data_IF_898963775647
#
_entry.id   IF_898963775647
#
_cell.length_a   1.000
_cell.length_b   1.000
_cell.length_c   1.000
_cell.angle_alpha   90.00
_cell.angle_beta   90.00
_cell.angle_gamma   90.00
#
_symmetry.space_group_name_H-M   'P 1'
#
loop_
_entity.id
_entity.type
_entity.pdbx_description
1 polymer ?
#
# COMPACT_ATOMS: atom_id res chain seq x y z
N UNK A 1 23.80 15.76 13.22
CA UNK A 1 24.35 14.57 12.50
C UNK A 1 25.84 13.92 13.16
N UNK A 2 25.62 13.68 14.58
CA UNK A 2 26.90 12.93 14.96
C UNK A 2 27.37 11.61 14.36
N UNK A 3 25.88 11.11 14.46
CA UNK A 3 25.58 9.54 14.19
C UNK A 3 25.84 8.96 12.25
N UNK A 4 25.57 10.29 11.91
CA UNK A 4 26.11 9.70 10.15
C UNK A 4 27.57 9.71 10.32
N UNK A 5 28.43 10.82 11.02
CA UNK A 5 30.08 10.64 11.11
C UNK A 5 30.34 9.34 11.87
N UNK A 6 29.53 9.18 12.67
CA UNK A 6 30.14 7.97 13.29
C UNK A 6 29.73 6.25 12.20
N UNK A 7 28.67 6.49 11.86
CA UNK A 7 28.58 5.50 11.22
C UNK A 7 29.53 5.40 9.48
N UNK A 8 29.55 6.35 9.10
CA UNK A 8 30.90 6.35 7.78
C UNK A 8 32.35 5.95 8.34
N UNK A 9 32.73 6.60 10.19
CA UNK A 9 34.02 6.27 10.45
C UNK A 9 34.09 4.50 10.75
N UNK A 10 33.00 3.91 10.56
CA UNK A 10 32.67 2.37 11.28
C UNK A 10 32.56 1.39 9.76
N UNK A 11 32.32 2.68 8.75
CA UNK A 11 32.56 1.61 7.52
C UNK A 11 33.75 1.75 6.95
N UNK A 12 34.75 2.76 7.39
CA UNK A 12 35.93 3.40 6.69
C UNK A 12 36.83 2.02 7.48
N UNK A 13 36.51 1.39 8.33
CA UNK A 13 37.74 0.82 9.28
C UNK A 13 37.07 -0.68 8.38
N UNK A 14 36.30 -0.80 7.83
CA UNK A 14 36.03 -1.82 7.31
C UNK A 14 36.80 -2.26 6.10
N UNK A 15 37.35 -3.77 5.99
CA UNK A 15 37.86 -4.23 4.62
C UNK A 15 36.77 -4.22 3.48
N UNK A 16 37.31 -3.93 2.56
CA UNK A 16 37.21 -3.92 0.92
C UNK A 16 35.96 -5.16 0.97
N UNK A 17 36.47 -6.10 0.86
CA UNK A 17 35.51 -7.62 1.31
C UNK A 17 34.53 -7.60 1.99
N UNK A 18 34.36 -6.75 3.37
CA UNK A 18 33.24 -6.56 4.16
C UNK A 18 32.49 -5.39 3.66
N UNK A 19 32.72 -4.17 3.19
CA UNK A 19 32.48 -2.93 3.05
C UNK A 19 31.29 -4.14 1.52
N UNK A 20 31.86 -4.84 0.49
CA UNK A 20 31.22 -5.45 -0.38
C UNK A 20 29.98 -6.15 -0.29
N UNK A 21 30.57 -6.72 1.08
CA UNK A 21 29.44 -7.86 1.51
C UNK A 21 28.28 -6.75 2.05
N UNK A 22 28.45 -5.58 2.84
CA UNK A 22 27.46 -4.52 3.42
C UNK A 22 26.99 -3.92 2.45
N UNK A 23 27.38 -3.50 1.15
CA UNK A 23 26.34 -3.37 0.06
C UNK A 23 25.19 -4.01 -0.33
N UNK A 24 25.93 -5.37 -0.56
CA UNK A 24 24.42 -6.42 -1.00
C UNK A 24 23.55 -6.61 0.16
N UNK A 25 23.82 -6.38 1.29
CA UNK A 25 22.92 -6.80 2.15
C UNK A 25 22.16 -5.32 2.54
N UNK A 26 22.82 -4.39 2.39
CA UNK A 26 21.80 -3.53 2.27
C UNK A 26 20.91 -3.01 1.25
N UNK A 27 21.67 -3.49 -0.34
CA UNK A 27 20.56 -3.75 -1.67
C UNK A 27 19.34 -4.53 -1.53
N UNK A 28 20.24 -5.87 -0.82
CA UNK A 28 19.07 -7.11 -0.24
C UNK A 28 17.86 -6.34 0.24
N UNK A 29 18.20 -5.61 1.44
CA UNK A 29 17.09 -4.67 2.28
C UNK A 29 16.07 -3.92 1.56
N UNK A 30 16.77 -3.00 0.92
CA UNK A 30 15.95 -2.36 -0.01
C UNK A 30 14.97 -3.14 -0.98
N UNK A 31 16.03 -4.04 -1.43
CA UNK A 31 14.46 -4.74 -2.27
C UNK A 31 13.59 -5.61 -2.20
N UNK A 32 13.89 -6.01 -0.38
CA UNK A 32 12.45 -6.59 -0.20
C UNK A 32 11.77 -5.95 1.03
N UNK A 33 12.27 -4.84 1.30
CA UNK A 33 11.85 -3.85 1.54
C UNK A 33 10.53 -3.30 0.56
N UNK A 34 10.94 -3.08 -0.74
CA UNK A 34 9.76 -3.27 -1.83
C UNK A 34 8.48 -3.52 -1.65
N UNK A 35 9.02 -5.45 -1.69
CA UNK A 35 8.14 -6.38 -1.39
C UNK A 35 7.17 -6.36 0.26
N UNK A 36 7.93 -5.42 1.02
CA UNK A 36 6.98 -5.15 2.20
C UNK A 36 6.11 -4.04 2.47
N UNK A 37 6.33 -3.22 1.80
CA UNK A 37 5.67 -1.78 1.66
C UNK A 37 4.45 -1.89 0.21
N UNK A 38 4.83 -2.79 -0.07
CA UNK A 38 3.55 -3.08 -1.32
C UNK A 38 2.62 -4.11 -1.15
N UNK A 39 1.83 -3.84 -0.04
CA UNK A 39 0.42 -4.60 0.36
C UNK A 39 -0.29 -3.27 -0.69
N UNK A 40 0.22 -3.15 -1.72
CA UNK A 40 -0.37 -2.92 -2.78
C UNK A 40 -1.60 -3.83 -2.95
N UNK A 41 -2.72 -3.61 -2.36
CA UNK A 41 -4.21 -4.04 -2.52
C UNK A 41 -4.44 -4.47 -4.01
N UNK A 42 -3.97 -5.27 -4.87
CA UNK A 42 -3.80 -6.02 -5.98
C UNK A 42 -5.05 -5.74 -6.67
N UNK A 43 -5.82 -4.55 -6.84
CA UNK A 43 -6.88 -4.59 -7.67
C UNK A 43 -6.85 -4.90 -8.78
N UNK A 44 -7.64 -6.25 -9.11
CA UNK A 44 -7.80 -6.59 -10.09
C UNK A 44 -8.71 -6.49 -11.33
N UNK A 45 -7.80 -6.67 -12.31
CA UNK A 45 -8.56 -5.66 -13.65
C UNK A 45 -9.96 -6.35 -13.80
N UNK A 46 -10.69 -6.77 -13.21
CA UNK A 46 -11.95 -7.16 -12.96
C UNK A 46 -12.98 -6.17 -11.76
N UNK A 47 -11.68 -5.88 -10.90
CA UNK A 47 -12.36 -5.53 -9.98
C UNK A 47 -12.59 -3.64 -10.21
N UNK A 48 -11.42 -3.71 -11.27
CA UNK A 48 -11.39 -2.06 -11.60
C UNK A 48 -12.06 -1.59 -12.80
N UNK A 49 -13.01 -2.98 -13.71
CA UNK A 49 -13.74 -2.75 -14.06
C UNK A 49 -15.44 -2.41 -13.29
N UNK A 50 -15.56 -3.64 -12.57
CA UNK A 50 -16.67 -3.46 -11.70
C UNK A 50 -16.77 -1.89 -11.62
N UNK A 51 -15.99 -0.71 -10.73
CA UNK A 51 -15.46 -0.07 -9.97
C UNK A 51 -16.11 1.21 -11.40
N UNK A 52 -15.42 0.78 -12.94
CA UNK A 52 -15.78 1.81 -14.01
C UNK A 52 -17.33 1.87 -14.11
N UNK A 53 -17.40 0.48 -14.26
CA UNK A 53 -19.15 0.27 -14.55
C UNK A 53 -20.15 0.96 -13.48
N UNK A 54 -19.67 0.87 -12.31
CA UNK A 54 -20.61 1.11 -11.28
C UNK A 54 -20.72 3.01 -11.27
N UNK A 55 -19.61 3.44 -11.70
CA UNK A 55 -19.21 4.87 -11.65
C UNK A 55 -20.08 5.57 -13.05
N UNK A 56 -20.00 5.19 -14.20
CA UNK A 56 -20.66 4.82 -15.13
C UNK A 56 -22.22 5.21 -15.20
N UNK A 57 -22.86 4.22 -14.08
CA UNK A 57 -24.24 3.78 -13.76
C UNK A 57 -24.36 5.28 -12.71
N UNK A 58 -24.07 5.71 -11.99
CA UNK A 58 -23.86 6.71 -11.37
C UNK A 58 -24.19 8.13 -11.85
N UNK A 59 -23.24 8.50 -13.27
CA UNK A 59 -22.96 9.59 -13.71
C UNK A 59 -24.22 9.58 -14.89
N UNK A 60 -24.55 8.28 -15.18
CA UNK A 60 -25.70 8.38 -16.09
C UNK A 60 -27.25 8.30 -15.84
N UNK A 61 -27.09 8.49 -14.32
CA UNK A 61 -28.32 8.12 -13.42
C UNK A 61 -29.21 6.82 -13.23
N UNK A 62 -28.60 6.12 -13.70
CA UNK A 62 -29.15 4.76 -13.57
C UNK A 62 -29.26 3.85 -12.45
N UNK A 63 -27.81 4.45 -11.94
CA UNK A 63 -27.77 3.96 -10.27
C UNK A 63 -28.53 5.10 -9.50
N UNK A 64 -29.60 4.81 -8.76
CA UNK A 64 -30.38 5.72 -8.00
C UNK A 64 -29.70 5.94 -6.29
N UNK A 65 -28.80 5.18 -6.29
CA UNK A 65 -28.25 5.04 -4.84
C UNK A 65 -29.28 3.85 -3.78
N UNK A 66 -28.45 3.65 -2.57
CA UNK A 66 -29.54 3.33 -1.93
C UNK A 66 -30.12 3.91 -0.81
N UNK A 67 -31.15 3.90 -0.55
CA UNK A 67 -32.01 4.70 0.57
C UNK A 67 -31.19 4.74 1.64
N UNK A 68 -31.21 5.60 2.46
CA UNK A 68 -31.17 5.86 4.02
C UNK A 68 -31.22 4.22 4.78
N UNK A 69 -32.75 4.22 4.57
CA UNK A 69 -33.13 2.81 5.26
C UNK A 69 -32.47 1.38 4.95
N UNK A 70 -32.24 1.10 3.71
CA UNK A 70 -31.62 0.16 2.89
C UNK A 70 -30.36 0.31 3.90
N UNK A 71 -29.53 1.61 3.49
CA UNK A 71 -27.85 1.53 4.20
C UNK A 71 -28.24 1.28 6.03
N UNK A 72 -29.04 1.72 6.15
CA UNK A 72 -29.11 1.18 7.73
C UNK A 72 -29.31 -0.28 7.88
N UNK A 73 -30.40 -1.04 7.66
CA UNK A 73 -30.68 -2.21 7.04
C UNK A 73 -28.78 -3.30 7.24
N UNK A 74 -28.37 -2.69 6.42
CA UNK A 74 -27.08 -3.28 5.75
C UNK A 74 -26.23 -2.99 6.57
N UNK A 75 -25.78 -1.88 7.28
CA UNK A 75 -24.85 -1.69 8.13
C UNK A 75 -25.08 -2.02 9.68
N UNK A 76 -26.02 -2.09 10.45
CA UNK A 76 -26.78 -2.03 11.44
C UNK A 76 -27.64 -3.35 12.24
N UNK A 77 -28.48 -3.98 10.94
CA UNK A 77 -29.16 -4.99 10.44
C UNK A 77 -30.71 -4.93 11.33
N UNK A 78 -30.95 -3.52 11.14
CA UNK A 78 -32.15 -2.96 12.07
C UNK A 78 -32.16 -1.45 11.33
N UNK A 79 -33.41 -0.85 10.84
CA UNK A 79 -33.73 0.34 10.60
C UNK A 79 -33.52 1.16 11.88
N UNK A 80 -33.22 2.61 12.02
CA UNK A 80 -32.70 3.35 13.02
C UNK A 80 -33.94 4.18 13.08
N UNK A 81 -34.75 4.48 14.09
CA UNK A 81 -35.90 4.98 14.31
C UNK A 81 -35.70 6.52 14.17
#
# INVERSE_FOLDING_TARGET
>A
MPIYKEVVSQIHRLTKAEQFQLLEELKAIVENSIEAETEEELISPAEIAASETAWQDYLAGRDRGKSLQELELELFGRKLE
#
